data_IF_414004173279
#
_entry.id   IF_414004173279
#
_cell.length_a   1.000
_cell.length_b   1.000
_cell.length_c   1.000
_cell.angle_alpha   90.00
_cell.angle_beta   90.00
_cell.angle_gamma   90.00
#
_symmetry.space_group_name_H-M   'P 1'
#
loop_
_entity.id
_entity.type
_entity.pdbx_description
1 polymer ?
#
# COMPACT_ATOMS: atom_id res chain seq x y z
N UNK A 1 -21.12 0.08 -19.72
CA UNK A 1 -19.88 0.18 -20.25
C UNK A 1 -19.32 -1.68 -19.08
N UNK A 2 -18.31 -2.14 -20.58
CA UNK A 2 -17.46 -3.07 -19.76
C UNK A 2 -16.49 -2.68 -18.30
N UNK A 3 -16.10 -2.87 -17.57
CA UNK A 3 -15.10 -2.68 -16.74
C UNK A 3 -14.07 -2.92 -17.10
N UNK A 4 -12.77 -3.44 -16.31
CA UNK A 4 -11.65 -3.91 -16.40
C UNK A 4 -11.78 -5.24 -16.26
N UNK A 5 -10.64 -5.69 -17.52
CA UNK A 5 -10.58 -7.30 -17.05
C UNK A 5 -9.52 -7.40 -16.40
N UNK A 6 -10.11 -7.88 -14.82
CA UNK A 6 -9.37 -8.29 -14.05
C UNK A 6 -8.26 -8.77 -13.85
N UNK A 7 -8.33 -10.44 -15.26
CA UNK A 7 -7.65 -11.02 -15.54
C UNK A 7 -5.63 -10.57 -15.80
N UNK A 8 -6.24 -9.40 -16.69
CA UNK A 8 -5.10 -8.65 -17.55
C UNK A 8 -4.48 -7.87 -16.60
N UNK A 9 -5.03 -7.72 -14.93
CA UNK A 9 -4.49 -6.38 -13.74
C UNK A 9 -2.72 -7.26 -14.11
N UNK A 10 -1.72 -6.43 -13.91
CA UNK A 10 -0.68 -7.50 -13.62
C UNK A 10 -0.47 -6.84 -11.78
N UNK A 11 -0.49 -7.89 -10.77
CA UNK A 11 -0.81 -8.04 -9.27
C UNK A 11 0.48 -8.27 -8.67
N UNK A 12 2.21 -8.18 -9.56
CA UNK A 12 3.10 -8.34 -8.81
C UNK A 12 3.73 -8.09 -7.99
N UNK A 13 3.44 -6.50 -7.52
CA UNK A 13 3.55 -5.43 -7.01
C UNK A 13 2.89 -6.13 -4.94
N UNK A 14 1.86 -6.15 -5.39
CA UNK A 14 0.84 -6.60 -4.31
C UNK A 14 1.30 -8.03 -3.86
N UNK A 15 1.83 -9.15 -4.40
CA UNK A 15 2.03 -10.24 -4.04
C UNK A 15 3.48 -10.58 -3.57
N UNK A 16 4.20 -9.57 -3.89
CA UNK A 16 5.68 -9.32 -3.55
C UNK A 16 5.27 -8.65 -2.48
N UNK A 17 4.52 -7.20 -1.84
CA UNK A 17 4.41 -6.57 -0.82
C UNK A 17 3.67 -8.06 0.77
N UNK A 18 2.85 -8.57 0.37
CA UNK A 18 2.53 -9.74 1.03
C UNK A 18 3.19 -10.66 1.19
N UNK A 19 3.98 -11.20 0.39
CA UNK A 19 5.31 -12.20 1.16
C UNK A 19 6.11 -11.41 1.82
N UNK A 20 6.55 -10.16 2.03
CA UNK A 20 7.12 -9.28 2.66
C UNK A 20 6.70 -9.12 4.23
N UNK A 21 5.17 -8.64 4.35
CA UNK A 21 4.27 -8.97 5.17
C UNK A 21 4.04 -9.66 6.19
N UNK A 22 3.89 -10.91 5.58
CA UNK A 22 3.87 -12.57 6.28
C UNK A 22 5.12 -13.13 6.77
N UNK A 23 6.37 -12.76 6.64
CA UNK A 23 7.37 -12.87 7.35
C UNK A 23 7.76 -11.80 8.24
N UNK A 24 7.50 -10.20 8.37
CA UNK A 24 8.17 -9.34 9.20
C UNK A 24 7.10 -9.23 10.77
N UNK A 25 7.75 -8.90 11.76
CA UNK A 25 6.73 -8.37 12.68
C UNK A 25 7.28 -6.62 12.90
N UNK A 26 6.34 -6.26 12.58
CA UNK A 26 6.22 -4.74 12.62
C UNK A 26 4.83 -4.15 13.25
N UNK A 27 5.32 -2.98 13.83
CA UNK A 27 4.55 -2.18 14.41
C UNK A 27 3.27 -1.16 13.47
N UNK A 28 4.44 -0.58 12.23
CA UNK A 28 3.73 0.45 10.92
C UNK A 28 4.24 0.28 9.89
N UNK A 29 3.59 0.25 8.86
CA UNK A 29 3.88 0.31 7.49
C UNK A 29 3.68 1.41 6.97
N UNK A 30 4.79 2.35 6.64
CA UNK A 30 4.50 3.32 5.73
C UNK A 30 5.04 3.48 4.05
N UNK A 31 3.98 3.99 3.50
CA UNK A 31 4.08 3.73 2.43
C UNK A 31 3.90 5.32 1.94
N UNK A 32 4.33 5.80 0.87
CA UNK A 32 4.53 7.06 0.18
C UNK A 32 4.53 6.72 -0.97
N UNK A 33 4.61 7.96 -2.15
CA UNK A 33 4.54 8.03 -3.72
C UNK A 33 3.14 8.48 -4.14
N UNK A 34 1.84 7.88 -3.33
CA UNK A 34 0.12 8.30 -3.72
C UNK A 34 -0.06 9.29 -3.13
N UNK A 35 -0.55 10.26 -4.16
CA UNK A 35 -1.14 11.78 -3.41
C UNK A 35 -2.41 11.23 -2.97
N UNK A 36 -2.28 10.72 -1.29
CA UNK A 36 -3.54 10.34 -0.54
C UNK A 36 -3.22 9.92 0.53
N UNK A 37 -3.65 10.41 1.53
CA UNK A 37 -4.04 9.69 2.86
C UNK A 37 -4.72 9.22 3.18
N UNK A 38 -4.44 7.38 3.27
CA UNK A 38 -5.36 6.23 3.98
C UNK A 38 -4.50 5.72 5.17
N UNK A 39 -5.36 5.44 5.91
CA UNK A 39 -4.94 3.79 6.82
C UNK A 39 -5.98 2.95 6.81
N UNK A 40 -5.11 1.76 7.11
CA UNK A 40 -5.22 0.56 6.77
C UNK A 40 -4.82 -0.50 8.12
N UNK A 41 -5.06 -1.32 8.87
CA UNK A 41 -4.62 -1.73 10.00
C UNK A 41 -2.94 -0.99 9.89
N UNK A 42 -2.55 -1.51 10.07
CA UNK A 42 -0.49 -1.23 10.19
C UNK A 42 0.29 -0.32 9.25
N UNK A 43 -1.01 -0.63 7.62
CA UNK A 43 -0.39 -0.02 6.66
C UNK A 43 -0.85 1.55 6.49
N UNK A 44 -0.26 2.63 6.37
CA UNK A 44 -0.55 4.12 6.29
C UNK A 44 0.29 4.59 5.05
N UNK A 45 -0.45 4.92 4.24
CA UNK A 45 0.02 6.27 3.08
C UNK A 45 -0.16 7.60 3.57
N UNK A 46 1.13 7.69 3.43
CA UNK A 46 1.81 9.75 3.79
C UNK A 46 1.68 10.08 2.62
N UNK A 47 0.84 11.58 2.39
CA UNK A 47 0.89 12.74 1.62
C UNK A 47 1.00 13.90 2.43
N UNK A 48 1.84 14.85 2.34
CA UNK A 48 2.15 15.88 2.73
C UNK A 48 1.59 15.35 4.17
N UNK A 49 1.77 14.46 5.00
CA UNK A 49 1.40 14.22 6.29
C UNK A 49 2.80 13.71 7.09
N UNK A 50 3.93 14.60 6.52
CA UNK A 50 5.32 14.16 7.11
C UNK A 50 5.63 15.60 8.39
N UNK A 51 5.24 15.29 9.37
CA UNK A 51 5.34 16.29 10.64
C UNK A 51 5.99 17.18 10.56
N UNK A 52 6.01 18.54 10.78
CA UNK A 52 7.13 19.53 10.60
C UNK A 52 6.96 19.15 12.44
N UNK A 53 8.12 18.95 12.41
CA UNK A 53 9.51 18.88 13.80
C UNK A 53 9.13 20.55 14.72
#
# INVERSE_FOLDING_TARGET
MAGVDQNKVDKSTEEWLDGIEDRQDYGKWYCGHYHTEKRIDSLQIMFENFGVV
#
